data_IF_705520801449
#
_entry.id   IF_705520801449
#
_cell.length_a   1.000
_cell.length_b   1.000
_cell.length_c   1.000
_cell.angle_alpha   90.00
_cell.angle_beta   90.00
_cell.angle_gamma   90.00
#
_symmetry.space_group_name_H-M   'P 1'
#
loop_
_entity.id
_entity.type
_entity.pdbx_description
1 polymer ?
#
# COMPACT_ATOMS: atom_id res chain seq x y z
N UNK A 1 -11.32 6.55 14.41
CA UNK A 1 -11.27 5.00 13.70
C UNK A 1 -11.60 4.86 12.72
N UNK A 2 -11.22 4.10 12.05
CA UNK A 2 -11.26 3.98 10.20
C UNK A 2 -10.16 5.13 9.21
N UNK A 3 -8.83 4.95 9.85
CA UNK A 3 -7.92 5.56 9.43
C UNK A 3 -6.87 4.71 8.96
N UNK A 4 -6.47 4.31 7.95
CA UNK A 4 -5.69 3.80 7.50
C UNK A 4 -3.79 4.12 6.58
N UNK A 5 -3.44 3.84 6.65
CA UNK A 5 -1.92 3.62 6.02
C UNK A 5 -1.94 2.79 4.16
N UNK A 6 -2.13 3.37 3.39
CA UNK A 6 -1.60 2.59 1.49
C UNK A 6 -0.62 2.97 1.87
N UNK A 7 0.01 1.71 0.86
CA UNK A 7 1.47 1.72 0.61
C UNK A 7 1.30 0.82 -0.79
N UNK A 8 2.13 1.90 -1.94
CA UNK A 8 2.13 1.32 -3.10
C UNK A 8 3.80 0.50 -3.52
N UNK A 9 4.25 0.14 -4.06
CA UNK A 9 5.65 -0.48 -4.70
C UNK A 9 5.27 -0.64 -6.13
N UNK A 10 6.93 -0.34 -6.55
CA UNK A 10 7.20 -0.31 -7.53
C UNK A 10 7.01 -1.44 -8.77
N UNK A 11 7.06 -2.64 -7.96
CA UNK A 11 6.16 -3.24 -8.75
C UNK A 11 4.63 -3.67 -9.14
N UNK A 12 4.31 -2.77 -8.62
CA UNK A 12 2.18 -2.43 -8.53
C UNK A 12 1.86 -2.97 -7.62
N UNK A 13 2.35 -3.62 -6.51
CA UNK A 13 1.82 -3.93 -5.07
C UNK A 13 1.35 -3.14 -4.31
N UNK A 14 0.09 -3.08 -4.18
CA UNK A 14 -0.80 -1.99 -2.83
C UNK A 14 -1.10 -2.79 -1.69
N UNK A 15 -0.99 -2.11 -0.74
CA UNK A 15 -1.15 -2.87 0.54
C UNK A 15 -1.87 -1.64 1.50
N UNK A 16 -2.85 -2.10 2.52
CA UNK A 16 -3.66 -0.80 3.49
C UNK A 16 -3.10 -1.91 4.83
N UNK A 17 -3.26 -0.97 5.81
CA UNK A 17 -2.86 -1.32 7.46
C UNK A 17 -3.66 -0.38 7.99
N UNK A 18 -4.54 -0.90 8.75
CA UNK A 18 -4.58 0.33 9.45
C UNK A 18 -3.97 0.86 10.59
N UNK A 19 -4.16 2.25 10.92
CA UNK A 19 -3.65 3.27 11.33
C UNK A 19 -3.16 2.77 13.17
N UNK A 20 -4.10 2.25 13.34
CA UNK A 20 -3.40 1.97 15.20
C UNK A 20 -2.98 0.85 15.24
N UNK A 21 -2.42 -0.25 14.30
CA UNK A 21 -0.81 -1.16 13.80
C UNK A 21 0.76 -0.38 14.04
N UNK A 22 0.28 0.94 14.19
CA UNK A 22 1.45 1.66 14.17
C UNK A 22 1.45 2.70 15.28
N UNK A 23 0.42 2.70 16.13
CA UNK A 23 0.56 3.34 17.28
C UNK A 23 1.64 3.58 18.30
N UNK A 24 2.35 2.48 18.47
CA UNK A 24 4.18 2.42 19.44
C UNK A 24 4.94 2.60 18.42
N UNK A 25 5.28 3.47 17.95
CA UNK A 25 6.83 3.06 17.32
C UNK A 25 7.77 3.21 17.95
N UNK A 26 8.95 2.73 17.78
CA UNK A 26 9.89 2.15 18.54
C UNK A 26 10.96 3.46 17.80
N UNK A 27 12.15 3.86 18.50
CA UNK A 27 13.22 4.79 17.89
C UNK A 27 14.38 4.28 16.26
N UNK A 28 13.71 2.66 16.56
CA UNK A 28 14.61 1.98 15.37
C UNK A 28 13.54 1.89 14.29
N UNK A 29 12.41 2.41 14.33
CA UNK A 29 11.04 2.32 13.56
C UNK A 29 10.17 0.78 14.01
N UNK A 30 9.34 0.95 13.11
CA UNK A 30 8.69 -0.41 13.18
C UNK A 30 8.78 -0.80 11.40
N UNK A 31 8.50 -2.54 11.00
CA UNK A 31 8.08 -2.56 9.43
C UNK A 31 6.71 -2.53 9.51
N UNK A 32 6.42 -1.94 8.33
CA UNK A 32 5.26 -1.39 7.32
C UNK A 32 4.58 -2.01 6.62
N UNK A 33 5.78 -2.92 5.47
CA UNK A 33 5.16 -4.04 4.95
C UNK A 33 6.70 -4.43 4.37
N UNK A 34 6.49 -5.60 3.90
CA UNK A 34 7.44 -6.90 3.41
C UNK A 34 7.44 -6.75 1.91
N UNK A 35 8.61 -6.45 2.19
CA UNK A 35 8.67 -5.29 -0.12
C UNK A 35 9.66 -7.00 -0.40
N UNK A 36 9.59 -7.22 -1.60
CA UNK A 36 9.34 -8.69 -2.42
C UNK A 36 11.09 -8.05 -3.43
N UNK A 37 11.67 -9.36 -3.33
CA UNK A 37 13.35 -9.02 -3.79
C UNK A 37 12.99 -8.14 -5.15
N UNK A 38 13.92 -6.91 -5.02
CA UNK A 38 14.22 -6.11 -6.36
C UNK A 38 13.19 -5.27 -6.84
N UNK A 39 11.84 -5.30 -5.53
CA UNK A 39 10.67 -4.33 -5.29
C UNK A 39 11.04 -3.61 -4.66
N UNK A 40 10.43 -1.74 -4.62
CA UNK A 40 10.77 -0.98 -3.99
C UNK A 40 9.86 0.15 -3.59
N UNK A 41 9.66 0.14 -1.81
CA UNK A 41 8.22 1.31 -1.76
C UNK A 41 8.11 2.29 -2.14
N UNK A 42 7.78 2.72 -3.05
CA UNK A 42 7.32 4.03 -3.53
C UNK A 42 6.47 5.31 -2.99
N UNK A 43 5.47 4.86 -2.09
CA UNK A 43 5.00 5.68 -1.31
C UNK A 43 3.79 5.05 -0.42
N UNK A 44 3.69 6.03 0.76
CA UNK A 44 2.77 5.67 1.50
C UNK A 44 1.92 7.05 1.81
N UNK A 45 0.24 6.62 1.78
CA UNK A 45 -0.04 7.65 1.95
C UNK A 45 -1.37 7.22 3.33
N UNK A 46 -2.01 8.19 4.29
CA UNK A 46 -3.06 8.15 4.84
C UNK A 46 -4.13 8.19 4.02
N UNK A 47 -5.18 7.48 4.71
CA UNK A 47 -6.82 7.51 4.11
C UNK A 47 -7.62 7.36 4.57
N UNK A 48 -9.11 6.80 5.03
CA UNK A 48 -9.99 7.13 5.63
C UNK A 48 -11.03 6.30 5.35
N UNK A 49 -10.94 5.49 4.62
CA UNK A 49 -12.12 4.36 4.17
C UNK A 49 -12.61 4.47 2.86
N UNK A 50 -12.36 6.26 2.46
CA UNK A 50 -13.32 6.15 1.26
C UNK A 50 -12.99 6.86 -0.29
N UNK A 51 -11.17 6.81 0.66
CA UNK A 51 -10.59 7.47 -0.91
C UNK A 51 -10.83 6.42 -1.74
N UNK A 52 -9.99 6.85 -2.95
CA UNK A 52 -9.37 6.05 -4.59
C UNK A 52 -8.27 5.60 -4.25
N UNK A 53 -7.82 4.46 -4.94
CA UNK A 53 -6.55 4.84 -4.92
C UNK A 53 -6.24 4.81 -6.99
N UNK A 54 -5.14 5.79 -7.37
CA UNK A 54 -4.77 5.26 -8.34
C UNK A 54 -3.08 5.06 -8.80
N UNK A 55 -3.11 4.16 -9.80
CA UNK A 55 -1.60 3.71 -10.10
C UNK A 55 -1.80 3.23 -11.66
N UNK A 56 -0.14 4.55 -11.40
CA UNK A 56 -0.01 4.76 -13.41
C UNK A 56 1.14 4.20 -13.19
N UNK A 57 1.38 3.25 -14.72
CA UNK A 57 2.79 2.82 -15.12
C UNK A 57 3.32 3.20 -16.31
N UNK A 58 4.33 2.99 -16.66
CA UNK A 58 5.46 4.21 -17.96
C UNK A 58 4.94 4.05 -19.23
N UNK A 59 4.19 2.41 -19.06
CA UNK A 59 3.53 2.25 -20.46
C UNK A 59 2.47 3.39 -21.01
N UNK A 60 2.08 4.21 -19.89
CA UNK A 60 0.80 5.36 -20.23
C UNK A 60 -0.66 4.63 -19.37
N UNK A 61 -0.40 3.27 -19.39
CA UNK A 61 -2.04 2.22 -18.45
C UNK A 61 -1.75 3.36 -17.48
N UNK A 62 -3.03 3.40 -16.49
CA UNK A 62 -3.26 3.60 -15.13
C UNK A 62 -4.49 2.73 -14.78
N UNK A 63 -4.77 2.41 -13.54
CA UNK A 63 -5.88 2.11 -13.38
C UNK A 63 -5.84 2.77 -11.60
N UNK A 64 -7.25 2.90 -11.28
CA UNK A 64 -8.13 3.69 -10.17
C UNK A 64 -9.36 3.02 -9.70
N UNK A 65 -9.09 2.89 -8.25
CA UNK A 65 -10.39 1.95 -8.08
C UNK A 65 -10.66 2.41 -6.43
N UNK A 66 -11.73 2.38 -5.87
CA UNK A 66 -11.84 2.42 -4.40
C UNK A 66 -11.05 1.76 -3.44
N UNK A 67 -10.12 2.08 -2.46
CA UNK A 67 -9.31 1.32 -1.49
C UNK A 67 -10.32 0.66 -0.47
N UNK A 68 -11.78 0.81 -0.70
CA UNK A 68 -12.73 -0.53 0.03
C UNK A 68 -12.24 -2.07 -0.74
N UNK A 69 -11.49 -2.08 -1.80
CA UNK A 69 -11.52 -3.25 -2.82
C UNK A 69 -9.95 -3.91 -2.47
N UNK A 70 -9.58 -2.99 -1.24
CA UNK A 70 -8.11 -3.44 -0.70
C UNK A 70 -8.19 -3.89 0.61
N UNK A 71 -8.34 -5.51 1.13
CA UNK A 71 -8.23 -5.52 2.47
C UNK A 71 -7.39 -4.81 3.05
N UNK A 72 -8.22 -4.25 4.55
CA UNK A 72 -6.94 -4.18 5.40
C UNK A 72 -6.13 -5.56 6.06
N UNK A 73 -4.92 -5.53 5.90
CA UNK A 73 -3.95 -6.36 6.65
C UNK A 73 -3.00 -6.18 7.47
N UNK A 74 -2.30 -6.43 8.54
CA UNK A 74 -1.11 -6.07 9.45
C UNK A 74 -0.16 -5.84 8.76
N UNK A 75 1.08 -5.02 9.59
CA UNK A 75 2.46 -4.56 9.16
C UNK A 75 3.10 -5.88 8.24
N UNK A 76 3.07 -6.86 8.56
CA UNK A 76 4.06 -8.18 8.25
C UNK A 76 3.19 -8.72 6.66
N UNK A 77 2.30 -8.11 6.91
CA UNK A 77 2.38 -8.38 4.96
C UNK A 77 2.31 -7.89 3.64
N UNK A 78 3.29 -8.62 2.52
CA UNK A 78 3.38 -8.11 1.57
C UNK A 78 2.24 -7.46 0.76
N UNK A 79 1.11 -7.40 0.49
CA UNK A 79 -0.04 -6.53 -0.21
C UNK A 79 -0.81 -7.59 -1.15
N UNK A 80 -1.55 -6.91 -2.00
CA UNK A 80 -2.25 -7.80 -3.31
C UNK A 80 -1.85 -6.91 -4.66
N UNK A 81 -1.18 -7.15 -5.27
CA UNK A 81 -2.04 -6.82 -7.18
C UNK A 81 -2.78 -5.56 -6.91
N UNK A 82 -1.98 -4.56 -7.14
CA UNK A 82 -2.97 -2.74 -7.53
C UNK A 82 -2.49 -2.80 -8.76
N UNK A 83 -1.92 -3.10 -9.72
CA UNK A 83 -1.62 -2.63 -10.71
C UNK A 83 -0.87 -3.98 -11.72
N UNK A 84 -1.08 -4.80 -13.09
CA UNK A 84 -0.33 -4.84 -13.82
C UNK A 84 0.84 -4.77 -14.59
N UNK A 85 1.74 -4.80 -13.96
CA UNK A 85 3.21 -4.50 -15.43
C UNK A 85 3.48 -5.13 -16.33
N UNK A 86 2.52 -4.54 -17.71
CA UNK A 86 3.14 -5.65 -18.89
C UNK A 86 4.47 -5.26 -19.57
N UNK A 87 5.20 -5.60 -19.45
CA UNK A 87 7.00 -5.62 -19.92
C UNK A 87 6.45 -4.48 -21.18
#
# INVERSE_FOLDING_TARGET
EGKFVVLCTKKGIVKKTKLEDFSRPRQTGVNAITIQEGDELLEAKLTDGDNYIMMAVKSGRAICFEESKVRPTGRGAIGVNGIELSD
#
